data_IF_019790565758
#
_entry.id   IF_019790565758
#
_cell.length_a   1.000
_cell.length_b   1.000
_cell.length_c   1.000
_cell.angle_alpha   90.00
_cell.angle_beta   90.00
_cell.angle_gamma   90.00
#
_symmetry.space_group_name_H-M   'P 1'
#
loop_
_entity.id
_entity.type
_entity.pdbx_description
1 polymer ?
#
# COMPACT_ATOMS: atom_id res chain seq x y z
N UNK A 1 -9.25 12.23 5.06
CA UNK A 1 -8.10 12.79 3.51
C UNK A 1 -8.72 11.87 2.54
N UNK A 2 -8.59 12.59 0.94
CA UNK A 2 -9.34 11.41 -0.13
C UNK A 2 -7.90 11.53 -0.75
N UNK A 3 -7.44 10.21 -1.37
CA UNK A 3 -6.52 9.89 -2.16
C UNK A 3 -6.25 10.83 -3.23
N UNK A 4 -4.73 11.05 -4.06
CA UNK A 4 -3.42 11.16 -2.93
C UNK A 4 -2.88 11.56 -1.19
N UNK A 5 -3.80 12.21 -0.87
CA UNK A 5 -3.03 13.01 0.39
C UNK A 5 -2.41 12.04 1.26
N UNK A 6 -2.70 11.15 1.77
CA UNK A 6 -2.17 9.68 2.17
C UNK A 6 -0.78 9.46 1.82
N UNK A 7 -0.97 8.33 0.37
CA UNK A 7 0.15 8.36 -0.10
C UNK A 7 1.18 9.58 0.10
N UNK A 8 1.01 10.69 -0.67
CA UNK A 8 1.92 11.77 -0.61
C UNK A 8 2.49 11.99 0.72
N UNK A 9 1.62 12.01 1.85
CA UNK A 9 2.00 12.22 3.73
C UNK A 9 3.19 10.93 3.77
N UNK A 10 2.98 10.17 3.64
CA UNK A 10 3.56 8.69 3.57
C UNK A 10 4.76 9.17 3.28
N UNK A 11 5.20 9.13 1.75
CA UNK A 11 5.82 9.56 0.86
C UNK A 11 6.90 11.30 2.05
N UNK A 12 6.16 11.76 2.27
CA UNK A 12 6.91 12.81 2.75
C UNK A 12 7.59 12.39 4.04
N UNK A 13 7.10 11.94 5.04
CA UNK A 13 7.79 11.11 6.07
C UNK A 13 8.64 10.29 5.93
N UNK A 14 8.69 9.37 4.48
CA UNK A 14 10.27 8.99 3.86
C UNK A 14 10.83 9.98 3.99
N UNK A 15 11.00 10.97 3.22
CA UNK A 15 11.70 12.12 2.76
C UNK A 15 12.46 12.85 4.28
N UNK A 16 11.56 12.69 5.38
CA UNK A 16 11.52 13.45 6.75
C UNK A 16 13.03 12.35 7.82
N UNK A 17 12.64 10.78 7.56
CA UNK A 17 13.35 10.23 8.14
C UNK A 17 14.44 10.39 7.13
N UNK A 18 14.73 10.14 5.56
CA UNK A 18 16.13 10.33 5.03
C UNK A 18 17.02 11.50 6.03
N UNK A 19 16.35 12.61 5.64
CA UNK A 19 16.48 13.47 6.02
C UNK A 19 17.42 13.88 7.15
N UNK A 20 16.52 13.56 8.09
CA UNK A 20 16.42 13.99 9.85
C UNK A 20 16.48 12.85 10.78
N UNK A 21 16.27 11.50 10.33
CA UNK A 21 16.32 10.35 10.88
C UNK A 21 17.50 9.89 11.76
N UNK A 22 18.42 10.54 11.49
CA UNK A 22 20.19 10.53 12.07
C UNK A 22 20.13 11.32 13.13
N UNK A 23 19.68 12.19 12.99
CA UNK A 23 19.62 13.55 13.70
C UNK A 23 18.82 13.42 15.27
N UNK A 24 17.87 12.09 15.05
CA UNK A 24 16.64 12.03 15.90
C UNK A 24 17.60 10.12 16.63
N UNK A 25 18.48 9.82 16.58
CA UNK A 25 19.37 8.31 16.52
C UNK A 25 18.70 7.52 15.86
N UNK A 26 17.88 7.39 14.56
CA UNK A 26 17.76 6.46 13.59
C UNK A 26 18.57 5.93 12.77
N UNK A 27 19.04 4.60 12.50
CA UNK A 27 19.77 4.19 11.78
C UNK A 27 18.89 4.09 10.34
N UNK A 28 19.06 5.22 9.42
CA UNK A 28 19.06 5.25 8.27
C UNK A 28 19.36 4.14 7.07
N UNK A 29 20.14 3.20 7.53
CA UNK A 29 20.33 2.69 6.96
C UNK A 29 19.84 1.17 6.66
N UNK A 30 19.03 0.82 7.77
CA UNK A 30 17.98 -0.22 7.99
C UNK A 30 17.09 0.39 8.30
N UNK A 31 16.10 0.35 7.33
CA UNK A 31 14.66 0.78 7.26
C UNK A 31 13.69 0.13 6.13
N UNK A 32 12.65 -0.49 7.41
CA UNK A 32 11.70 -1.31 6.49
C UNK A 32 10.40 -0.46 6.81
N UNK A 33 9.74 -0.85 5.59
CA UNK A 33 8.21 -0.61 5.68
C UNK A 33 6.87 -1.75 5.57
N UNK A 34 6.16 -1.10 6.67
CA UNK A 34 4.96 -1.83 7.01
C UNK A 34 3.57 -1.89 7.55
N UNK A 35 2.88 -1.99 7.01
CA UNK A 35 1.14 -1.95 7.12
C UNK A 35 0.62 -3.11 7.11
N UNK A 36 -0.82 -2.91 7.51
CA UNK A 36 -1.78 -3.89 7.44
C UNK A 36 -2.81 -3.13 6.57
N UNK A 37 -3.98 -4.21 5.83
CA UNK A 37 -4.61 -3.54 4.91
C UNK A 37 -4.56 -2.60 4.55
N UNK A 38 -5.36 -1.87 4.08
CA UNK A 38 -5.28 -0.02 3.74
C UNK A 38 -3.14 0.18 3.72
N UNK A 39 -3.22 0.19 5.24
CA UNK A 39 -1.53 0.11 5.51
C UNK A 39 -1.01 -0.63 4.83
N UNK A 40 -1.25 -1.72 4.23
CA UNK A 40 -0.14 -2.96 3.40
C UNK A 40 -0.46 -2.02 2.14
N UNK A 41 -1.64 -1.49 1.30
CA UNK A 41 -1.62 -1.08 0.60
C UNK A 41 -0.68 0.35 0.09
N UNK A 42 -0.62 1.14 1.42
CA UNK A 42 0.51 2.17 1.48
C UNK A 42 1.33 1.89 1.78
N UNK A 43 1.74 0.81 2.06
CA UNK A 43 3.60 0.24 2.27
C UNK A 43 3.91 0.11 1.04
N UNK A 44 3.23 -0.49 -0.39
CA UNK A 44 4.04 -0.48 -1.45
C UNK A 44 3.81 0.54 -2.33
N UNK A 45 2.62 1.05 -1.96
CA UNK A 45 2.74 2.33 -3.01
C UNK A 45 3.92 3.31 -2.45
N UNK A 46 4.28 3.39 -0.90
CA UNK A 46 5.38 3.97 -0.80
C UNK A 46 6.40 3.79 -1.16
N UNK A 47 6.66 2.36 -1.52
CA UNK A 47 7.93 1.56 -1.87
C UNK A 47 7.93 2.03 -3.38
N UNK A 48 7.21 2.40 -4.18
CA UNK A 48 6.99 2.65 -5.88
C UNK A 48 7.49 3.84 -6.01
N UNK A 49 6.38 4.64 -5.06
CA UNK A 49 6.84 6.04 -4.81
C UNK A 49 8.63 6.46 -4.51
N UNK A 50 9.09 5.96 -3.58
CA UNK A 50 10.59 5.92 -2.93
C UNK A 50 11.23 5.23 -4.19
N UNK A 51 11.14 4.69 -4.82
CA UNK A 51 11.79 3.75 -6.15
C UNK A 51 11.58 5.16 -6.98
N UNK A 52 10.70 5.68 -7.63
CA UNK A 52 10.51 6.26 -8.58
C UNK A 52 10.92 7.74 -8.33
N UNK A 53 10.97 8.40 -7.48
CA UNK A 53 11.28 9.78 -7.13
C UNK A 53 12.23 10.24 -6.69
N UNK A 54 12.49 8.81 -5.83
CA UNK A 54 13.80 8.75 -4.96
C UNK A 54 13.75 9.02 -3.18
N UNK A 55 14.50 8.24 -2.34
CA UNK A 55 14.30 8.17 -0.84
C UNK A 55 15.37 7.13 0.02
N UNK A 56 14.74 6.54 0.83
CA UNK A 56 15.33 5.96 1.80
C UNK A 56 16.01 4.43 0.85
N UNK A 57 16.73 3.86 1.25
CA UNK A 57 17.12 2.93 0.64
C UNK A 57 16.66 1.20 1.72
N UNK A 58 15.19 1.33 1.44
CA UNK A 58 14.00 0.17 2.06
C UNK A 58 15.20 -0.80 1.96
N UNK A 59 15.33 -1.66 3.02
CA UNK A 59 15.80 -3.25 2.83
C UNK A 59 14.44 -4.00 2.80
N UNK A 60 13.75 -3.53 3.61
CA UNK A 60 12.28 -4.63 3.10
C UNK A 60 10.64 -4.00 2.80
N UNK A 61 10.09 -4.08 2.74
CA UNK A 61 8.84 -4.24 2.72
C UNK A 61 7.76 -5.64 3.44
N UNK A 62 6.72 -5.81 4.54
CA UNK A 62 6.14 -6.53 5.36
C UNK A 62 4.63 -6.10 4.64
N UNK A 63 3.58 -6.94 4.18
CA UNK A 63 2.32 -6.47 3.62
C UNK A 63 1.38 -7.60 4.38
N UNK A 64 0.71 -7.17 5.51
CA UNK A 64 -0.07 -7.64 6.18
C UNK A 64 -1.43 -7.66 5.44
N UNK A 65 -2.01 -8.53 4.83
CA UNK A 65 -3.51 -8.42 3.98
C UNK A 65 -3.42 -7.46 3.35
N UNK A 66 -2.88 -6.66 2.49
CA UNK A 66 -2.81 -6.01 1.11
C UNK A 66 -4.25 -5.52 0.65
N UNK A 67 -4.64 -4.78 0.53
CA UNK A 67 -5.71 -3.76 -0.51
C UNK A 67 -4.63 -3.61 -1.88
N UNK A 68 -5.05 -4.46 -2.61
CA UNK A 68 -3.94 -4.31 -3.75
C UNK A 68 -5.17 -3.83 -5.06
N UNK A 69 -5.78 -3.58 -5.18
CA UNK A 69 -7.06 -3.63 -6.40
C UNK A 69 -8.39 -3.16 -5.51
N UNK A 70 -9.05 -2.53 -6.73
CA UNK A 70 -10.33 -1.84 -6.32
C UNK A 70 -11.27 -3.11 -7.42
N UNK A 71 -10.69 -3.96 -7.59
CA UNK A 71 -11.88 -5.63 -8.32
C UNK A 71 -12.76 -6.47 -7.30
N UNK A 72 -13.91 -5.99 -6.77
CA UNK A 72 -14.88 -6.55 -5.92
C UNK A 72 -15.14 -7.84 -6.59
N UNK A 73 -14.66 -8.24 -7.36
CA UNK A 73 -14.96 -9.67 -8.64
C UNK A 73 -14.09 -10.94 -8.51
N UNK A 74 -13.01 -10.56 -8.01
CA UNK A 74 -11.87 -11.91 -7.28
C UNK A 74 -12.50 -12.50 -6.86
N UNK A 75 -12.38 -14.28 -6.94
CA UNK A 75 -13.02 -15.05 -6.42
C UNK A 75 -13.24 -15.00 -4.49
N UNK A 76 -12.16 -14.84 -4.52
CA UNK A 76 -12.17 -14.89 -2.86
C UNK A 76 -13.23 -13.09 -1.99
N UNK A 77 -13.33 -12.24 -3.13
CA UNK A 77 -14.56 -11.53 -2.75
C UNK A 77 -16.03 -11.70 -3.03
N UNK A 78 -15.77 -12.75 -3.74
CA UNK A 78 -17.07 -13.62 -3.91
C UNK A 78 -17.95 -14.56 -3.11
N UNK A 79 -16.47 -15.50 -2.67
CA UNK A 79 -16.44 -16.54 -1.67
C UNK A 79 -16.60 -16.11 -0.40
N UNK A 80 -15.92 -14.97 0.03
CA UNK A 80 -16.09 -14.28 1.68
C UNK A 80 -16.36 -12.89 1.54
N UNK A 81 -17.87 -13.25 0.73
CA UNK A 81 -18.58 -11.62 0.90
C UNK A 81 -19.09 -11.23 1.82
N UNK A 82 -19.39 -12.04 2.72
CA UNK A 82 -20.09 -11.78 4.11
C UNK A 82 -20.21 -12.86 5.15
N UNK A 83 -19.85 -12.66 6.59
CA UNK A 83 -19.58 -13.72 7.34
C UNK A 83 -18.41 -13.78 8.40
N UNK A 84 -17.41 -13.15 7.67
CA UNK A 84 -15.52 -12.99 7.90
C UNK A 84 -15.23 -11.45 8.34
N UNK A 85 -15.95 -10.93 9.32
CA UNK A 85 -15.71 -10.06 9.38
C UNK A 85 -15.47 -8.72 8.44
N UNK A 86 -14.84 -8.42 7.65
CA UNK A 86 -14.63 -8.03 6.21
C UNK A 86 -15.32 -8.02 4.99
N UNK A 87 -16.42 -7.02 4.70
CA UNK A 87 -17.15 -7.42 4.35
C UNK A 87 -17.31 -7.05 2.49
N UNK A 88 -17.31 -7.52 1.59
CA UNK A 88 -17.48 -7.43 0.48
C UNK A 88 -18.05 -5.68 -0.26
N UNK A 89 -19.18 -5.66 0.52
CA UNK A 89 -19.49 -4.25 0.50
C UNK A 89 -19.32 -2.99 1.42
N UNK A 90 -18.41 -3.69 2.61
CA UNK A 90 -17.44 -2.46 3.29
C UNK A 90 -16.24 -2.23 2.36
N UNK A 91 -15.65 -3.39 1.70
CA UNK A 91 -14.46 -3.01 0.75
C UNK A 91 -15.39 -2.02 -0.10
N UNK A 92 -15.97 -1.88 -1.13
CA UNK A 92 -16.66 -1.01 -1.80
C UNK A 92 -17.11 0.48 -0.90
N UNK A 93 -17.37 0.31 0.11
CA UNK A 93 -17.65 1.48 0.83
C UNK A 93 -16.26 2.13 1.48
N UNK A 94 -15.11 1.40 1.52
CA UNK A 94 -14.39 2.00 1.97
C UNK A 94 -13.43 2.84 0.55
N UNK A 95 -13.86 2.29 -0.32
CA UNK A 95 -12.90 2.61 -1.88
C UNK A 95 -13.67 3.99 -2.26
N UNK A 96 -15.17 4.03 -2.14
CA UNK A 96 -15.99 5.23 -2.47
C UNK A 96 -15.75 6.81 -0.92
N UNK A 97 -15.27 5.91 -0.03
CA UNK A 97 -14.63 6.82 0.92
C UNK A 97 -13.50 7.20 0.33
N UNK A 98 -12.49 6.46 -0.02
CA UNK A 98 -11.33 7.30 -0.42
C UNK A 98 -11.14 7.78 -1.56
N UNK A 99 -11.57 7.38 -2.32
CA UNK A 99 -11.74 7.50 -4.10
C UNK A 99 -12.90 8.14 -4.59
N UNK A 100 -13.19 9.32 -4.58
CA UNK A 100 -14.34 9.88 -5.16
C UNK A 100 -14.61 10.13 -6.58
N UNK A 101 -13.39 10.14 -7.69
CA UNK A 101 -13.46 9.61 -8.85
C UNK A 101 -13.45 8.27 -9.29
N UNK A 102 -14.07 7.38 -9.81
CA UNK A 102 -13.80 5.89 -9.67
C UNK A 102 -12.79 5.66 -11.11
N UNK A 103 -12.41 6.57 -11.96
CA UNK A 103 -11.30 6.57 -12.95
C UNK A 103 -10.14 6.29 -12.07
N UNK A 104 -9.83 7.33 -10.89
CA UNK A 104 -8.35 7.31 -10.12
C UNK A 104 -8.09 5.60 -9.57
N UNK A 105 -9.51 4.82 -9.30
CA UNK A 105 -9.24 3.67 -8.55
C UNK A 105 -7.97 2.56 -9.42
N UNK A 106 -7.90 2.96 -10.75
CA UNK A 106 -6.58 2.09 -11.29
C UNK A 106 -5.44 2.96 -11.17
N UNK A 107 -5.25 4.22 -10.83
CA UNK A 107 -3.80 4.78 -10.91
C UNK A 107 -2.97 3.63 -9.77
N UNK A 108 -1.40 3.52 -10.05
CA UNK A 108 -0.84 2.51 -9.69
C UNK A 108 -0.33 3.07 -8.29
N UNK A 109 -0.65 4.51 -7.53
CA UNK A 109 -0.72 4.89 -6.34
C UNK A 109 -2.00 4.48 -5.65
N UNK A 110 -2.98 4.06 -6.14
CA UNK A 110 -4.21 3.87 -5.43
C UNK A 110 -3.95 2.27 -5.28
N UNK A 111 -3.77 1.43 -6.59
CA UNK A 111 -4.15 0.14 -6.83
C UNK A 111 -2.67 -0.55 -6.94
N UNK A 112 -1.91 -0.66 -6.36
CA UNK A 112 -0.31 -0.90 -6.68
C UNK A 112 -0.10 -2.17 -7.73
N UNK A 113 -1.76 -3.13 -7.32
CA UNK A 113 -1.51 -3.87 -8.85
C UNK A 113 -1.35 -3.88 -9.93
N UNK A 114 -1.94 -2.68 -10.06
CA UNK A 114 -2.01 -1.94 -11.72
C UNK A 114 -0.10 -1.79 -12.25
N UNK A 115 0.72 -1.83 -11.32
CA UNK A 115 2.34 -1.35 -11.65
C UNK A 115 3.18 -2.42 -12.24
N UNK A 116 3.65 -1.98 -13.85
CA UNK A 116 3.97 -2.75 -14.64
C UNK A 116 5.65 -3.20 -13.67
N UNK A 117 5.84 -4.44 -14.60
CA UNK A 117 6.54 -5.34 -14.08
C UNK A 117 8.11 -4.37 -14.10
N UNK A 118 8.31 -3.43 -14.94
CA UNK A 118 9.48 -2.41 -14.72
C UNK A 118 9.31 -1.61 -13.46
N UNK A 119 8.35 -1.29 -13.03
CA UNK A 119 7.67 -0.57 -11.98
C UNK A 119 8.15 -1.18 -10.58
N UNK A 120 8.00 -2.80 -10.78
CA UNK A 120 7.85 -3.86 -9.71
C UNK A 120 9.48 -3.95 -9.29
N UNK A 121 10.21 -4.16 -10.48
CA UNK A 121 11.60 -4.54 -10.84
C UNK A 121 12.35 -4.18 -9.60
N UNK A 122 13.34 -4.08 -8.76
CA UNK A 122 13.99 -4.07 -7.73
C UNK A 122 13.43 -3.21 -6.74
N UNK A 123 11.99 -3.92 -6.63
CA UNK A 123 11.82 -2.99 -5.35
C UNK A 123 12.06 -3.98 -3.81
N UNK A 124 12.03 -3.56 -2.32
CA UNK A 124 12.64 -4.38 -1.80
C UNK A 124 12.16 -5.52 -1.33
N UNK A 125 13.16 -6.27 -0.63
CA UNK A 125 12.48 -7.64 -0.01
C UNK A 125 11.29 -7.77 0.33
N UNK A 126 10.60 -8.45 -0.06
CA UNK A 126 9.13 -8.57 0.38
C UNK A 126 8.51 -9.49 0.82
N UNK A 127 7.44 -9.42 2.48
CA UNK A 127 6.88 -10.46 2.92
C UNK A 127 5.66 -10.11 2.90
N UNK A 128 4.60 -11.07 1.82
CA UNK A 128 3.01 -10.84 2.28
C UNK A 128 2.56 -11.79 2.77
N UNK A 129 1.55 -11.45 3.58
CA UNK A 129 0.75 -12.69 4.94
C UNK A 129 -0.44 -11.99 4.33
N UNK A 130 -1.43 -13.22 3.68
CA UNK A 130 -2.90 -13.25 3.36
C UNK A 130 -3.65 -13.92 4.55
N UNK A 131 -4.41 -13.94 4.94
CA UNK A 131 -5.53 -14.81 5.34
C UNK A 131 -6.07 -15.28 4.30
N UNK A 132 -6.75 -16.76 4.97
CA UNK A 132 -7.64 -17.80 4.54
C UNK A 132 -8.77 -17.31 3.78
N UNK A 133 -9.91 -16.62 4.93
CA UNK A 133 -10.73 -16.35 4.90
C UNK A 133 -10.84 -15.06 4.71
N UNK A 134 -10.58 -13.91 3.75
CA UNK A 134 -10.62 -12.43 3.44
C UNK A 134 -10.87 -12.23 2.18
N UNK A 135 -11.68 -11.20 1.63
CA UNK A 135 -12.39 -10.86 0.51
C UNK A 135 -11.23 -10.03 -0.45
#
# INVERSE_FOLDING_TARGET
>A
AKYPTQVEQNYAVGQWVLQHGVEHGLDTSRIAVTGESVGGCMSAVFALMNKERGGIDLKAQVLLYPVADADFNTPSYLQFAEGYYLTRDGMKWFWDAYIGNPAHRTEVYAAPLHASLDQLRGLPTTLVITDEADV
#
